data_IF_695658487132
#
_entry.id   IF_695658487132
#
_cell.length_a   1.000
_cell.length_b   1.000
_cell.length_c   1.000
_cell.angle_alpha   90.00
_cell.angle_beta   90.00
_cell.angle_gamma   90.00
#
_symmetry.space_group_name_H-M   'P 1'
#
loop_
_entity.id
_entity.type
_entity.pdbx_description
1 polymer ?
#
# COMPACT_ATOMS: atom_id res chain seq x y z
N UNK A 1 -8.85 2.79 22.01
CA UNK A 1 -9.90 1.97 21.66
C UNK A 1 -10.42 2.24 20.68
N UNK A 2 -11.29 1.94 19.59
CA UNK A 2 -12.29 2.81 18.87
C UNK A 2 -13.58 1.74 19.03
N UNK A 3 -14.65 2.60 18.79
CA UNK A 3 -15.83 1.84 19.45
C UNK A 3 -16.33 0.58 18.38
N UNK A 4 -15.69 1.02 17.37
CA UNK A 4 -15.76 -0.77 16.58
C UNK A 4 -14.88 -2.01 17.21
N UNK A 5 -14.00 -1.38 18.21
CA UNK A 5 -12.93 -2.48 18.26
C UNK A 5 -13.85 -2.75 19.77
N UNK A 6 -13.77 -2.40 20.64
CA UNK A 6 -15.26 -2.60 21.77
C UNK A 6 -16.24 -3.35 21.57
N UNK A 7 -17.21 -2.97 20.34
CA UNK A 7 -18.52 -3.58 19.60
C UNK A 7 -18.06 -5.05 19.30
N UNK A 8 -17.25 -5.19 18.68
CA UNK A 8 -16.86 -6.52 18.25
C UNK A 8 -16.47 -7.41 19.57
N UNK A 9 -15.91 -7.00 20.55
CA UNK A 9 -15.42 -7.45 21.58
C UNK A 9 -16.49 -8.16 22.44
N UNK A 10 -17.32 -6.85 22.56
CA UNK A 10 -18.83 -7.58 23.08
C UNK A 10 -19.54 -8.07 22.32
N UNK A 11 -19.85 -8.58 20.76
CA UNK A 11 -20.30 -9.16 20.22
C UNK A 11 -19.97 -10.66 20.37
N UNK A 12 -18.51 -10.54 20.40
CA UNK A 12 -18.01 -12.26 20.22
C UNK A 12 -17.97 -12.71 21.28
N UNK A 13 -17.94 -12.00 22.72
CA UNK A 13 -18.17 -12.44 24.30
C UNK A 13 -19.88 -13.05 23.77
N UNK A 14 -20.75 -11.85 23.44
CA UNK A 14 -22.23 -12.11 23.75
C UNK A 14 -22.63 -13.83 23.05
N UNK A 15 -21.97 -13.89 21.97
CA UNK A 15 -22.13 -15.06 20.75
C UNK A 15 -21.40 -16.19 22.16
N UNK A 16 -20.10 -16.25 22.25
CA UNK A 16 -19.61 -17.58 23.18
C UNK A 16 -20.70 -17.57 24.59
N UNK A 17 -21.08 -16.45 25.37
CA UNK A 17 -22.35 -16.27 26.23
C UNK A 17 -23.44 -17.14 26.14
N UNK A 18 -23.65 -16.98 25.10
CA UNK A 18 -25.18 -17.42 24.45
C UNK A 18 -25.38 -19.06 24.17
N UNK A 19 -24.00 -19.47 23.98
CA UNK A 19 -23.73 -20.51 23.57
C UNK A 19 -23.25 -21.93 24.95
N UNK A 20 -22.60 -20.68 25.69
CA UNK A 20 -22.11 -21.59 27.26
C UNK A 20 -23.81 -21.64 27.80
N UNK A 21 -24.50 -21.07 28.27
CA UNK A 21 -25.67 -20.33 28.74
C UNK A 21 -26.60 -21.66 27.92
N UNK A 22 -26.86 -22.66 27.01
CA UNK A 22 -27.60 -23.20 26.31
C UNK A 22 -27.25 -24.51 26.98
N UNK A 23 -25.89 -24.64 27.05
CA UNK A 23 -25.39 -26.08 27.98
C UNK A 23 -26.44 -26.23 29.34
N UNK A 24 -27.02 -25.81 30.05
CA UNK A 24 -27.74 -25.39 31.05
C UNK A 24 -29.29 -25.42 30.77
N UNK A 25 -29.67 -24.93 29.75
CA UNK A 25 -31.25 -24.89 28.83
C UNK A 25 -32.13 -25.92 29.63
N UNK A 26 -32.94 -26.07 30.00
CA UNK A 26 -33.73 -26.79 30.22
C UNK A 26 -34.40 -27.95 29.28
N UNK A 27 -34.66 -27.28 28.07
CA UNK A 27 -34.98 -28.39 26.46
C UNK A 27 -33.78 -28.74 26.49
N UNK A 28 -34.24 -30.31 26.46
CA UNK A 28 -33.10 -31.06 25.99
C UNK A 28 -32.52 -30.88 24.56
N UNK A 29 -33.13 -30.59 23.73
CA UNK A 29 -32.63 -30.32 22.70
C UNK A 29 -31.74 -29.16 22.20
N UNK A 30 -32.51 -27.96 22.45
CA UNK A 30 -31.20 -26.90 23.12
C UNK A 30 -29.70 -26.95 23.81
N UNK A 31 -30.10 -27.87 25.00
CA UNK A 31 -28.88 -28.64 25.35
C UNK A 31 -28.08 -29.46 24.88
N UNK A 32 -28.51 -30.07 23.99
CA UNK A 32 -27.45 -30.99 23.29
C UNK A 32 -26.69 -29.82 21.82
N UNK A 33 -26.97 -28.89 21.27
CA UNK A 33 -26.94 -28.29 20.48
C UNK A 33 -25.59 -27.10 21.03
N UNK A 34 -26.18 -26.63 22.92
CA UNK A 34 -24.68 -25.97 23.21
C UNK A 34 -23.30 -27.11 23.78
N UNK A 35 -23.79 -28.53 23.84
CA UNK A 35 -22.93 -29.45 23.88
C UNK A 35 -22.11 -29.51 22.41
N UNK A 36 -22.91 -29.50 21.48
CA UNK A 36 -22.31 -29.76 19.91
C UNK A 36 -21.74 -28.53 19.74
N UNK A 37 -21.36 -27.29 20.11
CA UNK A 37 -20.81 -26.25 19.48
C UNK A 37 -19.39 -25.81 21.07
N UNK A 38 -19.45 -27.09 21.38
CA UNK A 38 -18.36 -26.91 22.75
C UNK A 38 -17.06 -26.75 22.37
N UNK A 39 -16.53 -27.60 21.20
CA UNK A 39 -15.21 -27.16 20.38
C UNK A 39 -15.47 -25.67 20.05
N UNK A 40 -16.56 -25.51 19.55
CA UNK A 40 -15.76 -23.77 19.03
C UNK A 40 -15.69 -22.88 19.52
N UNK A 41 -16.74 -23.01 20.65
CA UNK A 41 -16.23 -22.35 22.01
C UNK A 41 -14.85 -22.15 22.83
N UNK A 42 -14.55 -23.13 22.68
CA UNK A 42 -13.38 -24.15 23.40
C UNK A 42 -12.25 -22.88 22.36
N UNK A 43 -12.18 -23.40 20.94
CA UNK A 43 -10.94 -23.16 20.26
C UNK A 43 -11.41 -20.88 20.05
N UNK A 44 -12.38 -20.33 20.32
CA UNK A 44 -12.16 -18.85 19.71
C UNK A 44 -12.75 -18.48 21.25
N UNK A 45 -12.72 -18.90 22.31
CA UNK A 45 -12.72 -18.08 23.66
C UNK A 45 -11.56 -17.48 24.12
N UNK A 46 -11.40 -15.96 24.38
CA UNK A 46 -10.61 -15.23 25.02
C UNK A 46 -9.65 -14.40 23.66
N UNK A 47 -10.47 -14.54 22.32
CA UNK A 47 -9.91 -13.71 21.10
C UNK A 47 -9.59 -12.44 21.59
N UNK A 48 -10.39 -12.12 22.09
CA UNK A 48 -10.60 -10.37 22.65
C UNK A 48 -8.79 -9.85 23.39
N UNK A 49 -7.71 -11.17 23.90
CA UNK A 49 -6.81 -10.72 23.96
C UNK A 49 -5.48 -10.75 23.15
N UNK A 50 -5.95 -10.92 21.99
CA UNK A 50 -5.07 -11.63 20.86
C UNK A 50 -4.55 -9.72 20.09
N UNK A 51 -3.43 -9.72 19.38
CA UNK A 51 -3.24 -8.79 18.90
C UNK A 51 -4.35 -8.08 17.93
N UNK A 52 -4.34 -6.58 17.84
CA UNK A 52 -5.89 -6.17 16.75
C UNK A 52 -5.91 -7.13 15.35
N UNK A 53 -4.59 -7.06 14.80
CA UNK A 53 -4.42 -7.42 13.49
C UNK A 53 -5.00 -8.80 13.48
N UNK A 54 -3.81 -9.99 14.20
CA UNK A 54 -4.56 -11.09 14.44
C UNK A 54 -5.84 -11.67 15.31
N UNK A 55 -6.24 -10.88 16.07
CA UNK A 55 -8.15 -10.65 16.31
C UNK A 55 -8.74 -10.69 15.41
N UNK A 56 -8.58 -9.56 14.61
CA UNK A 56 -9.05 -9.13 13.03
C UNK A 56 -9.55 -10.36 11.77
N UNK A 57 -8.58 -11.20 12.14
CA UNK A 57 -8.23 -12.73 11.01
C UNK A 57 -8.75 -13.74 12.06
N UNK A 58 -8.71 -13.42 13.00
CA UNK A 58 -9.57 -15.00 14.01
C UNK A 58 -11.06 -14.52 14.27
N UNK A 59 -11.57 -13.29 14.18
CA UNK A 59 -12.98 -13.15 14.35
C UNK A 59 -13.16 -13.82 12.55
N UNK A 60 -12.78 -13.05 11.37
CA UNK A 60 -13.25 -13.85 10.16
C UNK A 60 -12.85 -15.92 9.94
N UNK A 61 -12.44 -16.54 10.75
CA UNK A 61 -11.91 -17.34 11.04
C UNK A 61 -13.48 -17.78 11.90
N UNK A 62 -13.59 -17.27 13.12
CA UNK A 62 -15.02 -17.63 14.12
C UNK A 62 -15.91 -17.45 13.31
N UNK A 63 -16.25 -16.72 12.12
CA UNK A 63 -17.33 -16.24 11.29
C UNK A 63 -17.79 -17.00 10.24
N UNK A 64 -16.80 -17.27 9.83
CA UNK A 64 -16.83 -18.91 8.51
C UNK A 64 -17.16 -20.18 9.27
N UNK A 65 -16.99 -20.68 10.59
CA UNK A 65 -16.14 -21.76 11.65
C UNK A 65 -18.21 -21.85 11.62
N UNK A 66 -18.41 -20.75 12.23
CA UNK A 66 -20.11 -20.77 12.96
C UNK A 66 -21.02 -20.92 11.36
N UNK A 67 -20.98 -20.54 9.95
CA UNK A 67 -21.48 -20.50 8.94
C UNK A 67 -20.72 -21.57 8.25
N UNK A 68 -20.66 -22.50 8.83
CA UNK A 68 -20.02 -23.86 8.18
C UNK A 68 -21.30 -25.08 8.35
N UNK A 69 -21.27 -25.97 7.87
CA UNK A 69 -21.66 -27.06 7.46
C UNK A 69 -22.00 -27.99 8.60
N UNK A 70 -21.37 -27.61 9.87
CA UNK A 70 -20.87 -27.88 11.04
C UNK A 70 -21.70 -27.63 12.28
N UNK A 71 -21.72 -26.00 11.54
CA UNK A 71 -22.69 -25.41 12.80
C UNK A 71 -24.06 -24.24 12.42
N UNK A 72 -24.20 -24.17 11.39
CA UNK A 72 -24.98 -23.20 10.38
C UNK A 72 -26.41 -24.07 10.85
N UNK A 73 -26.93 -25.30 11.41
CA UNK A 73 -28.16 -25.59 11.75
C UNK A 73 -28.24 -24.73 13.34
N UNK A 74 -26.81 -24.79 13.80
CA UNK A 74 -27.26 -24.52 15.70
C UNK A 74 -27.30 -23.31 15.82
N UNK A 75 -26.50 -22.68 14.67
CA UNK A 75 -26.90 -21.15 14.22
C UNK A 75 -28.20 -20.89 13.91
N UNK A 76 -29.08 -21.31 13.43
CA UNK A 76 -30.29 -21.36 13.39
C UNK A 76 -31.52 -21.83 14.28
N UNK A 77 -31.21 -22.92 15.07
CA UNK A 77 -32.10 -22.68 16.56
C UNK A 77 -31.36 -21.66 17.40
N UNK A 78 -30.46 -21.29 17.96
CA UNK A 78 -30.03 -20.35 18.46
C UNK A 78 -30.21 -19.12 17.77
N UNK A 79 -30.79 -18.87 16.87
CA UNK A 79 -30.84 -17.08 16.59
C UNK A 79 -29.98 -16.47 16.28
N UNK A 80 -28.84 -16.67 16.05
CA UNK A 80 -27.18 -16.50 16.44
C UNK A 80 -27.24 -15.28 15.07
N UNK A 81 -28.38 -15.48 14.02
CA UNK A 81 -27.64 -14.64 12.75
C UNK A 81 -27.90 -12.92 12.88
N UNK A 82 -28.95 -12.80 14.02
CA UNK A 82 -28.32 -11.28 14.10
C UNK A 82 -26.89 -10.57 14.72
N UNK A 83 -26.77 -11.31 15.17
CA UNK A 83 -24.67 -11.50 16.07
C UNK A 83 -23.92 -11.54 15.09
N UNK A 84 -23.94 -12.63 14.40
CA UNK A 84 -23.10 -12.62 13.38
C UNK A 84 -22.96 -11.39 12.66
N UNK A 85 -24.30 -10.78 12.13
CA UNK A 85 -24.32 -10.20 11.02
C UNK A 85 -23.88 -8.66 11.71
N UNK A 86 -23.52 -8.22 13.16
CA UNK A 86 -23.04 -7.19 13.74
C UNK A 86 -22.06 -7.61 14.27
N UNK A 87 -21.41 -9.10 14.59
CA UNK A 87 -20.09 -9.21 14.65
C UNK A 87 -19.29 -8.72 13.48
N UNK A 88 -19.87 -9.52 12.10
CA UNK A 88 -19.56 -8.76 10.89
C UNK A 88 -19.20 -7.42 10.37
N UNK A 89 -19.79 -7.11 10.95
CA UNK A 89 -20.08 -5.14 10.48
C UNK A 89 -18.88 -4.71 11.40
N UNK A 90 -18.82 -4.80 12.61
CA UNK A 90 -17.92 -4.38 13.52
C UNK A 90 -16.30 -5.22 13.23
N UNK A 91 -15.93 -6.24 12.81
CA UNK A 91 -14.97 -6.81 11.80
C UNK A 91 -14.59 -6.04 10.80
N UNK A 92 -15.27 -6.05 9.78
CA UNK A 92 -15.01 -5.39 8.91
C UNK A 92 -14.56 -3.53 8.72
N UNK A 93 -15.41 -3.17 9.90
CA UNK A 93 -14.63 -2.09 10.47
C UNK A 93 -13.70 -1.58 10.64
N UNK A 94 -13.08 -2.77 11.47
CA UNK A 94 -12.07 -2.98 12.36
C UNK A 94 -10.38 -3.27 11.13
N UNK A 95 -11.30 -4.21 10.49
CA UNK A 95 -9.95 -4.20 8.83
C UNK A 95 -9.99 -2.89 8.60
N UNK A 96 -10.85 -1.90 8.50
CA UNK A 96 -10.98 -0.57 7.31
C UNK A 96 -9.58 -0.27 7.96
N UNK A 97 -9.74 -0.03 9.46
CA UNK A 97 -9.24 1.29 10.17
C UNK A 97 -7.63 1.04 10.36
N UNK A 98 -7.71 -0.33 10.33
CA UNK A 98 -6.14 -0.95 10.16
C UNK A 98 -5.17 -0.89 8.92
N UNK A 99 -6.46 -1.19 7.64
CA UNK A 99 -5.41 -0.62 6.30
C UNK A 99 -5.41 0.39 6.00
N UNK A 100 -6.42 1.58 6.51
CA UNK A 100 -6.09 3.43 6.69
C UNK A 100 -5.12 3.74 7.06
N UNK A 101 -4.93 3.06 8.32
CA UNK A 101 -3.39 3.02 9.32
C UNK A 101 -2.23 2.82 8.59
N UNK A 102 -2.33 1.79 7.67
CA UNK A 102 -0.75 1.28 7.29
C UNK A 102 -0.99 2.38 6.06
N UNK A 103 -1.73 2.28 5.23
CA UNK A 103 -1.14 3.20 4.00
C UNK A 103 -0.78 4.80 4.53
N UNK A 104 -1.68 4.99 5.62
CA UNK A 104 -1.47 6.75 5.66
C UNK A 104 -0.19 6.77 6.66
N UNK A 105 0.77 5.89 7.35
CA UNK A 105 1.43 5.66 8.00
C UNK A 105 2.83 5.83 6.87
N UNK A 106 2.39 4.75 5.81
CA UNK A 106 3.24 4.19 4.78
C UNK A 106 3.54 5.83 3.73
N UNK A 107 2.55 5.96 3.56
CA UNK A 107 2.50 7.95 2.48
C UNK A 107 3.17 8.98 3.67
N UNK A 108 3.33 8.94 5.22
CA UNK A 108 3.56 10.10 5.41
C UNK A 108 5.07 9.97 5.26
N UNK A 109 5.67 8.50 5.65
CA UNK A 109 7.14 8.43 5.54
C UNK A 109 7.81 8.30 4.43
N UNK A 110 7.21 7.65 3.70
CA UNK A 110 8.00 8.32 1.65
C UNK A 110 7.77 9.63 1.69
N UNK A 111 6.41 10.41 1.87
CA UNK A 111 6.41 11.95 1.82
C UNK A 111 7.76 12.82 2.52
N UNK A 112 7.97 12.47 3.21
CA UNK A 112 9.22 12.75 4.25
C UNK A 112 10.71 11.99 3.93
N UNK A 113 10.88 10.83 3.12
CA UNK A 113 12.30 10.42 3.00
C UNK A 113 12.26 10.40 1.56
N UNK A 114 11.53 10.49 0.69
CA UNK A 114 11.82 10.95 -0.94
C UNK A 114 12.20 12.08 -1.12
N UNK A 115 12.01 12.87 -0.54
CA UNK A 115 12.75 14.33 -1.20
C UNK A 115 14.36 14.35 -0.69
N UNK A 116 14.43 14.05 0.59
CA UNK A 116 16.02 13.63 1.12
C UNK A 116 16.49 12.61 0.23
N UNK A 117 16.17 11.34 -0.05
CA UNK A 117 17.06 10.50 -1.22
C UNK A 117 16.92 11.21 -2.71
N UNK A 118 16.24 11.94 -2.71
CA UNK A 118 16.24 12.77 -4.24
C UNK A 118 17.20 13.61 -4.25
N UNK A 119 17.52 14.73 -3.12
CA UNK A 119 18.59 15.51 -3.00
C UNK A 119 19.97 14.57 -3.21
N UNK A 120 20.24 13.63 -2.55
CA UNK A 120 21.34 13.34 -2.03
C UNK A 120 21.63 12.55 -3.38
N UNK A 121 21.00 12.08 -4.01
CA UNK A 121 20.80 11.98 -5.26
C UNK A 121 21.90 12.38 -6.37
N UNK A 122 20.66 13.95 -6.54
CA UNK A 122 21.01 15.08 -7.22
C UNK A 122 22.77 15.30 -6.72
N UNK A 123 23.30 15.22 -5.43
CA UNK A 123 24.33 16.13 -5.39
C UNK A 123 25.37 14.77 -5.65
N UNK A 124 25.75 13.87 -5.54
CA UNK A 124 25.94 12.63 -6.25
C UNK A 124 26.06 12.59 -7.94
N UNK A 125 25.38 12.79 -8.17
CA UNK A 125 24.83 13.46 -9.98
C UNK A 125 26.01 14.20 -10.11
N UNK A 126 25.67 15.42 -9.59
CA UNK A 126 26.36 16.58 -9.46
C UNK A 126 28.26 16.56 -9.42
N UNK A 127 28.30 16.27 -8.16
CA UNK A 127 29.98 15.40 -8.24
C UNK A 127 30.78 14.56 -8.78
N UNK A 128 29.83 13.84 -9.40
CA UNK A 128 30.52 12.52 -10.28
C UNK A 128 30.67 13.49 -11.66
N UNK A 129 29.50 14.26 -11.85
CA UNK A 129 29.88 15.08 -13.12
C UNK A 129 30.55 16.44 -13.65
N UNK A 130 31.34 16.64 -11.89
CA UNK A 130 31.87 17.90 -11.97
C UNK A 130 33.58 16.94 -12.11
N UNK A 131 33.23 16.05 -12.05
CA UNK A 131 34.64 14.65 -11.82
C UNK A 131 34.78 14.64 -13.18
N UNK A 132 33.96 14.37 -13.83
CA UNK A 132 34.08 14.14 -15.34
C UNK A 132 34.85 15.14 -16.05
N UNK A 133 34.41 16.21 -15.89
CA UNK A 133 35.06 17.68 -16.44
C UNK A 133 35.91 17.68 -16.56
N UNK A 134 36.41 17.26 -14.95
CA UNK A 134 37.85 17.84 -14.50
C UNK A 134 38.59 16.70 -15.39
N UNK A 135 38.80 15.54 -15.05
CA UNK A 135 39.58 14.33 -15.06
C UNK A 135 39.36 13.47 -16.73
N UNK A 136 38.50 14.37 -17.53
CA UNK A 136 37.94 13.27 -18.52
C UNK A 136 36.74 12.25 -17.99
N UNK A 137 36.24 11.73 -19.15
CA UNK A 137 34.75 10.98 -19.07
C UNK A 137 35.19 9.50 -18.87
N UNK A 138 36.15 9.20 -19.66
CA UNK A 138 36.68 7.88 -19.94
C UNK A 138 37.11 6.89 -18.82
N UNK A 139 37.27 7.93 -17.58
CA UNK A 139 37.39 7.09 -16.53
C UNK A 139 36.32 7.13 -15.35
N UNK A 140 35.54 7.28 -15.79
CA UNK A 140 33.94 6.89 -14.66
C UNK A 140 33.26 6.65 -15.73
N UNK A 141 33.22 6.04 -17.00
CA UNK A 141 32.82 5.21 -18.04
C UNK A 141 32.08 3.95 -17.59
N UNK A 142 32.74 2.98 -16.90
CA UNK A 142 32.24 2.13 -16.33
C UNK A 142 30.94 2.19 -15.30
N UNK A 143 31.80 3.19 -14.34
CA UNK A 143 30.73 3.28 -13.18
C UNK A 143 29.40 3.89 -13.77
N UNK A 144 29.35 5.61 -15.07
CA UNK A 144 28.17 5.63 -15.48
C UNK A 144 27.40 4.91 -15.83
N UNK A 145 27.78 3.64 -16.59
CA UNK A 145 26.94 2.60 -17.24
C UNK A 145 26.53 1.68 -16.71
N UNK A 146 27.15 0.98 -15.76
CA UNK A 146 26.79 0.06 -14.87
C UNK A 146 25.12 1.19 -13.56
N UNK A 147 25.62 2.66 -13.52
CA UNK A 147 24.20 2.83 -12.81
C UNK A 147 23.64 3.17 -13.52
N UNK A 148 23.34 3.79 -14.72
CA UNK A 148 22.32 4.15 -16.11
C UNK A 148 21.41 2.30 -16.19
N UNK A 149 22.41 1.34 -16.52
CA UNK A 149 21.59 -0.39 -16.17
C UNK A 149 21.17 -0.31 -14.57
N UNK A 150 21.29 -0.20 -13.85
CA UNK A 150 20.56 0.03 -12.77
C UNK A 150 19.14 0.11 -12.59
N UNK A 151 19.50 1.82 -13.05
CA UNK A 151 18.25 2.63 -13.03
C UNK A 151 17.28 1.95 -13.69
N UNK A 152 17.57 1.54 -14.99
CA UNK A 152 16.76 1.36 -16.30
C UNK A 152 16.36 -0.27 -15.61
N UNK A 153 17.23 -0.68 -14.99
CA UNK A 153 16.32 -2.34 -14.74
C UNK A 153 15.24 -2.16 -13.38
N UNK A 154 15.42 -1.14 -12.50
CA UNK A 154 14.28 -0.60 -11.81
C UNK A 154 13.29 0.37 -12.32
N UNK A 155 13.35 1.06 -13.42
CA UNK A 155 12.33 1.16 -13.95
C UNK A 155 11.32 0.71 -14.74
N UNK A 156 12.06 -0.74 -15.28
CA UNK A 156 11.82 -2.08 -15.53
C UNK A 156 10.48 -2.42 -14.75
N UNK A 157 11.08 -3.18 -13.71
CA UNK A 157 10.02 -3.59 -12.39
C UNK A 157 9.50 -2.44 -12.27
N UNK A 158 9.50 -1.49 -11.95
CA UNK A 158 8.15 -0.79 -11.44
C UNK A 158 7.13 -0.50 -12.49
N UNK A 159 7.37 -0.90 -13.83
CA UNK A 159 6.77 -0.73 -15.12
C UNK A 159 5.25 -1.98 -15.17
N UNK A 160 6.38 -2.96 -14.71
CA UNK A 160 5.63 -4.62 -15.29
C UNK A 160 4.72 -4.62 -13.42
N UNK A 161 5.03 -4.02 -12.24
CA UNK A 161 3.85 -4.12 -11.27
C UNK A 161 3.41 -2.64 -11.32
N UNK A 162 3.56 -1.35 -11.84
CA UNK A 162 1.92 -0.35 -11.94
C UNK A 162 2.09 -0.60 -13.44
N UNK A 163 2.16 -1.19 -13.87
CA UNK A 163 1.69 -0.60 -14.96
C UNK A 163 2.42 -0.12 -16.16
N UNK A 164 2.24 -0.23 -17.48
CA UNK A 164 3.17 0.13 -18.56
C UNK A 164 3.67 1.66 -18.76
N UNK A 165 4.36 2.11 -18.56
CA UNK A 165 4.93 3.56 -18.75
C UNK A 165 4.53 3.96 -17.17
N UNK A 166 4.64 3.24 -15.76
CA UNK A 166 4.94 4.08 -14.74
C UNK A 166 6.19 4.06 -14.07
N UNK A 167 6.97 3.69 -14.62
CA UNK A 167 8.52 3.16 -14.08
C UNK A 167 9.38 4.24 -14.51
N UNK A 168 9.24 4.88 -15.81
CA UNK A 168 9.84 6.20 -16.33
C UNK A 168 10.60 6.02 -17.55
N UNK A 169 10.67 6.89 -18.56
CA UNK A 169 11.36 6.64 -19.30
C UNK A 169 12.85 6.14 -19.45
N UNK A 170 13.52 5.19 -19.99
CA UNK A 170 14.52 4.18 -19.95
C UNK A 170 15.55 4.87 -20.95
N UNK A 171 16.96 4.67 -20.60
CA UNK A 171 18.05 5.42 -20.99
C UNK A 171 18.72 5.15 -22.57
N UNK A 172 17.68 5.97 -23.27
CA UNK A 172 18.05 5.64 -24.77
C UNK A 172 19.22 6.15 -25.09
N UNK A 173 20.33 5.26 -25.86
CA UNK A 173 21.94 5.98 -26.36
C UNK A 173 21.66 6.84 -27.42
N UNK A 174 20.37 7.91 -27.37
CA UNK A 174 20.51 8.62 -28.49
C UNK A 174 19.98 10.18 -27.98
N UNK A 175 20.60 11.32 -27.34
CA UNK A 175 20.82 12.40 -27.73
C UNK A 175 22.36 13.42 -27.46
N UNK A 176 23.02 13.81 -28.63
CA UNK A 176 24.40 14.45 -28.30
C UNK A 176 24.15 15.91 -28.02
N UNK A 177 23.50 15.94 -26.87
CA UNK A 177 23.50 17.84 -25.79
C UNK A 177 24.32 18.04 -24.64
N UNK A 178 24.86 18.77 -24.39
CA UNK A 178 25.29 18.98 -22.57
C UNK A 178 24.15 19.87 -22.42
N UNK A 179 23.19 19.59 -21.27
CA UNK A 179 22.51 20.27 -20.77
C UNK A 179 23.34 20.83 -19.47
N UNK A 180 23.46 21.97 -19.70
CA UNK A 180 23.90 23.11 -18.40
C UNK A 180 22.27 23.79 -18.77
N UNK A 181 22.13 24.56 -17.02
CA UNK A 181 21.13 25.39 -16.86
C UNK A 181 20.97 26.24 -17.98
N UNK A 182 19.60 26.77 -18.88
CA UNK A 182 19.25 27.78 -18.86
C UNK A 182 18.52 28.89 -18.01
N UNK A 183 19.28 30.05 -18.45
CA UNK A 183 19.38 30.93 -17.79
C UNK A 183 17.75 31.69 -18.13
N UNK A 184 17.02 31.66 -17.22
CA UNK A 184 16.00 32.72 -17.23
C UNK A 184 16.31 34.32 -18.10
N UNK A 185 16.00 34.43 -19.49
CA UNK A 185 15.24 35.66 -19.94
C UNK A 185 14.61 36.07 -20.18
N UNK A 186 14.05 36.83 -19.41
CA UNK A 186 13.17 38.12 -19.43
C UNK A 186 12.80 39.00 -20.48
N UNK A 187 11.69 38.57 -21.57
CA UNK A 187 11.05 39.97 -21.96
C UNK A 187 9.47 39.26 -22.57
N UNK A 188 8.67 39.48 -22.82
CA UNK A 188 7.66 39.89 -24.00
C UNK A 188 7.28 41.19 -24.59
N UNK A 189 6.59 41.42 -25.75
CA UNK A 189 5.46 40.49 -26.28
C UNK A 189 5.20 40.73 -27.93
N UNK A 190 4.91 40.00 -28.54
CA UNK A 190 3.75 39.74 -29.82
C UNK A 190 2.95 38.84 -30.27
N UNK A 191 1.66 39.03 -29.96
CA UNK A 191 0.32 39.00 -30.85
C UNK A 191 0.62 37.53 -31.93
N UNK A 192 -0.27 36.47 -31.64
CA UNK A 192 -1.75 36.75 -32.26
C UNK A 192 -2.15 35.21 -31.84
N UNK A 193 -3.61 35.24 -31.39
CA UNK A 193 -4.19 33.90 -31.40
C UNK A 193 -5.43 33.50 -32.64
N UNK A 194 -6.53 32.75 -32.89
CA UNK A 194 -6.09 31.62 -31.45
C UNK A 194 -6.70 30.02 -31.69
N UNK A 195 -6.89 28.62 -30.76
CA UNK A 195 -7.20 27.81 -31.19
C UNK A 195 -7.15 26.76 -30.07
N UNK A 196 -8.87 27.38 -29.24
CA UNK A 196 -9.06 26.24 -28.59
C UNK A 196 -8.57 25.47 -27.05
N UNK A 197 -9.13 25.77 -25.76
CA UNK A 197 -7.85 25.76 -24.48
C UNK A 197 -9.29 24.79 -24.48
N UNK A 198 -9.54 23.39 -23.86
CA UNK A 198 -10.34 22.70 -23.11
C UNK A 198 -9.38 22.43 -22.06
N UNK A 199 -10.09 22.78 -21.05
CA UNK A 199 -9.39 22.39 -19.67
C UNK A 199 -9.74 20.97 -18.96
N UNK A 200 -8.86 19.87 -18.83
CA UNK A 200 -9.13 19.19 -18.37
C UNK A 200 -7.91 19.06 -16.93
N UNK A 201 -8.67 19.16 -15.82
CA UNK A 201 -8.44 19.07 -14.19
C UNK A 201 -8.10 17.72 -13.69
N UNK A 202 -7.01 17.78 -13.00
CA UNK A 202 -6.37 16.04 -12.71
C UNK A 202 -5.64 16.00 -12.03
N UNK A 203 -4.85 16.03 -11.20
CA UNK A 203 -3.72 15.18 -10.47
C UNK A 203 -3.40 14.35 -11.17
N UNK A 204 -1.98 14.28 -11.31
CA UNK A 204 -0.93 13.46 -11.76
C UNK A 204 0.46 13.69 -11.70
N UNK A 205 0.85 13.62 -10.37
CA UNK A 205 2.00 13.78 -9.84
C UNK A 205 3.65 13.72 -10.51
N UNK A 206 3.70 15.27 -11.59
CA UNK A 206 4.74 15.33 -12.51
C UNK A 206 5.89 14.49 -12.17
N UNK A 207 6.39 13.32 -12.48
CA UNK A 207 7.52 12.77 -11.87
C UNK A 207 8.66 13.43 -13.32
N UNK A 208 8.45 14.47 -13.71
CA UNK A 208 9.59 15.51 -14.54
C UNK A 208 10.43 16.12 -14.14
N UNK A 209 11.24 15.64 -13.46
CA UNK A 209 12.28 15.99 -12.70
C UNK A 209 13.11 15.45 -13.81
N UNK A 210 14.53 16.31 -14.30
CA UNK A 210 15.21 15.51 -15.30
C UNK A 210 16.16 15.91 -14.50
N UNK A 211 17.00 14.70 -14.12
CA UNK A 211 18.29 14.67 -13.87
C UNK A 211 19.05 13.26 -13.95
N UNK A 212 19.27 13.15 -15.64
CA UNK A 212 19.97 12.33 -16.42
C UNK A 212 21.40 12.08 -15.81
N UNK A 213 22.41 11.59 -15.78
CA UNK A 213 23.86 11.34 -16.36
C UNK A 213 24.22 11.40 -17.71
N UNK A 214 25.28 12.33 -17.64
CA UNK A 214 25.38 12.95 -19.37
C UNK A 214 26.02 11.14 -19.63
N UNK A 215 25.39 11.39 -21.22
CA UNK A 215 25.76 10.18 -21.97
C UNK A 215 27.23 10.40 -22.82
N UNK A 216 28.12 9.39 -22.34
CA UNK A 216 29.65 9.58 -23.00
C UNK A 216 29.61 10.36 -24.80
N UNK A 217 29.82 11.08 -24.99
CA UNK A 217 30.52 10.91 -26.46
C UNK A 217 31.93 10.88 -26.70
N UNK A 218 32.26 9.66 -26.85
CA UNK A 218 33.26 9.23 -27.58
C UNK A 218 33.91 10.46 -28.86
N UNK A 219 34.76 11.22 -28.79
CA UNK A 219 35.03 12.05 -29.86
C UNK A 219 36.10 10.93 -30.66
N UNK A 220 35.50 10.18 -31.52
CA UNK A 220 36.88 9.56 -32.70
C UNK A 220 37.83 10.56 -32.97
N UNK A 221 38.63 10.66 -32.85
CA UNK A 221 39.77 11.49 -33.05
C UNK A 221 40.14 10.97 -34.61
#
# INVERSE_FOLDING_TARGET
MNTADADRDDFHIGIIEQILTTQRHYDPLIKAVGAHMDPLVSAFQGGQARAYDDQTGMMDNFLQELQSDKYKDDVEKLKLSSWIDALKKANDLCASLSSGRTGERTEQVTAQTRPICDAAYADVVKHLNARCLINGDEKYAELITYWNTRLDHYRTVTSHRLGAGKGGAQVRATSRRPLLPEAEETNAPANCKPGGQKRKSGDGRDLRFFMRLRVISSRKA
#
